data_IF_115363660660
#
_entry.id   IF_115363660660
#
_cell.length_a   1.000
_cell.length_b   1.000
_cell.length_c   1.000
_cell.angle_alpha   90.00
_cell.angle_beta   90.00
_cell.angle_gamma   90.00
#
_symmetry.space_group_name_H-M   'P 1'
#
loop_
_entity.id
_entity.type
_entity.pdbx_description
1 polymer ?
#
# COMPACT_ATOMS: atom_id res chain seq x y z
N UNK A 1 16.94 0.33 51.39
CA UNK A 1 15.55 0.63 51.24
C UNK A 1 15.23 1.05 49.94
N UNK A 2 16.01 1.31 49.29
CA UNK A 2 16.42 2.47 47.80
C UNK A 2 16.37 1.65 46.76
N UNK A 3 16.47 -0.02 46.85
CA UNK A 3 16.39 -0.49 45.46
C UNK A 3 15.12 -1.47 45.52
N UNK A 4 14.18 -1.51 46.59
CA UNK A 4 12.72 -2.02 46.06
C UNK A 4 11.96 -1.01 45.37
N UNK A 5 12.26 -0.02 45.90
CA UNK A 5 11.63 1.17 45.61
C UNK A 5 11.77 1.47 44.12
N UNK A 6 12.96 1.82 43.52
CA UNK A 6 13.62 1.13 41.65
C UNK A 6 13.06 0.31 41.32
N UNK A 7 12.88 -0.68 41.85
CA UNK A 7 12.01 -1.94 41.20
C UNK A 7 10.73 -2.02 40.89
N UNK A 8 9.95 -0.79 41.35
CA UNK A 8 8.19 -1.06 41.39
C UNK A 8 8.57 -0.14 40.48
N UNK A 9 9.01 0.78 40.75
CA UNK A 9 8.65 2.47 39.73
C UNK A 9 9.03 1.98 38.21
N UNK A 10 10.06 0.63 37.67
CA UNK A 10 10.58 0.66 36.25
C UNK A 10 9.36 0.05 35.69
N UNK A 11 8.52 -0.57 36.10
CA UNK A 11 7.54 -1.51 35.31
C UNK A 11 6.29 -0.45 35.26
N UNK A 12 6.10 0.59 36.25
CA UNK A 12 5.33 1.43 35.84
C UNK A 12 5.72 2.33 35.06
N UNK A 13 6.54 2.85 35.40
CA UNK A 13 6.81 4.39 34.18
C UNK A 13 6.93 3.44 32.47
N UNK A 14 7.55 2.53 32.51
CA UNK A 14 7.28 1.41 31.66
C UNK A 14 5.96 1.78 30.63
N UNK A 15 4.86 0.92 31.33
CA UNK A 15 3.49 0.79 31.25
C UNK A 15 2.86 2.29 30.71
N UNK A 16 3.43 3.56 31.30
CA UNK A 16 2.81 4.83 30.91
C UNK A 16 3.48 5.26 29.84
N UNK A 17 4.94 4.79 29.31
CA UNK A 17 5.25 5.39 28.19
C UNK A 17 4.60 4.33 27.10
N UNK A 18 4.13 3.02 27.51
CA UNK A 18 3.93 2.04 26.45
C UNK A 18 2.56 2.89 25.93
N UNK A 19 1.45 2.92 27.19
CA UNK A 19 -0.16 3.52 27.14
C UNK A 19 0.23 5.03 26.18
N UNK A 20 1.13 6.08 26.57
CA UNK A 20 1.43 7.60 25.53
C UNK A 20 1.92 7.06 24.22
N UNK A 21 2.92 6.02 24.12
CA UNK A 21 3.22 5.99 23.04
C UNK A 21 2.11 5.15 21.79
N UNK A 22 1.18 4.32 22.64
CA UNK A 22 -0.16 3.65 21.29
C UNK A 22 -1.10 4.63 21.25
N UNK A 23 -1.74 5.73 22.32
CA UNK A 23 -2.18 6.56 22.09
C UNK A 23 -1.69 7.62 21.24
N UNK A 24 -0.29 7.96 21.24
CA UNK A 24 0.36 8.80 20.27
C UNK A 24 0.40 8.28 18.27
N UNK A 25 0.13 7.08 18.39
CA UNK A 25 0.40 6.31 17.30
C UNK A 25 -1.32 6.11 16.53
N UNK A 26 -2.01 5.84 17.52
CA UNK A 26 -3.22 6.11 17.25
C UNK A 26 -4.74 7.24 16.90
N UNK A 27 -3.54 8.42 17.49
CA UNK A 27 -4.02 9.68 16.89
C UNK A 27 -3.16 10.30 15.67
N UNK A 28 -1.93 9.75 15.84
CA UNK A 28 -1.15 9.95 14.04
C UNK A 28 -2.22 8.92 13.05
N UNK A 29 -2.59 8.15 13.45
CA UNK A 29 -2.68 7.27 12.36
C UNK A 29 -4.59 7.80 11.95
N UNK A 30 -4.83 7.89 13.05
CA UNK A 30 -6.39 9.02 12.36
C UNK A 30 -6.12 10.29 12.15
N UNK A 31 -5.43 11.18 12.02
CA UNK A 31 -4.68 12.26 11.69
C UNK A 31 -4.07 11.82 10.07
N UNK A 32 -4.02 10.92 9.68
CA UNK A 32 -3.61 10.62 8.29
C UNK A 32 -4.30 9.39 7.76
N UNK A 33 -5.53 10.00 7.39
CA UNK A 33 -6.83 8.91 6.61
C UNK A 33 -6.07 8.13 5.74
N UNK A 34 -5.93 6.93 5.88
CA UNK A 34 -5.86 5.68 4.87
C UNK A 34 -6.30 6.57 3.41
N UNK A 35 -5.58 7.04 2.33
CA UNK A 35 -6.16 7.28 0.91
C UNK A 35 -5.50 6.70 -0.03
N UNK A 36 -6.07 6.59 -0.91
CA UNK A 36 -5.75 6.07 -2.16
C UNK A 36 -4.70 6.45 -3.12
N UNK A 37 -3.74 5.96 -3.30
CA UNK A 37 -2.59 6.18 -3.64
C UNK A 37 -2.88 7.33 -5.40
N UNK A 38 -4.14 6.79 -5.66
CA UNK A 38 -4.23 7.11 -7.18
C UNK A 38 -4.91 8.34 -7.00
N UNK A 39 -6.37 8.53 -6.10
CA UNK A 39 -7.52 9.11 -6.34
C UNK A 39 -7.21 10.16 -4.81
N UNK A 40 -6.33 9.78 -4.24
CA UNK A 40 -6.44 10.38 -2.55
C UNK A 40 -7.83 10.36 -1.89
N UNK A 41 -8.86 9.63 -2.65
CA UNK A 41 -10.32 9.34 -1.87
C UNK A 41 -9.71 8.57 -0.58
N UNK A 42 -10.54 8.87 0.68
CA UNK A 42 -10.43 7.69 1.85
C UNK A 42 -10.54 6.09 1.69
N UNK A 43 -9.51 5.33 1.98
CA UNK A 43 -10.16 4.01 1.93
C UNK A 43 -10.67 3.46 2.95
N UNK A 44 -12.00 2.63 2.95
CA UNK A 44 -12.24 2.00 4.58
C UNK A 44 -11.46 0.80 4.73
N UNK A 45 -10.80 1.08 6.39
CA UNK A 45 -10.02 -0.12 6.40
C UNK A 45 -11.11 -1.89 6.45
N UNK A 46 -9.94 -3.02 6.36
CA UNK A 46 -8.59 -2.76 6.39
C UNK A 46 -7.79 -2.47 5.22
N UNK A 47 -8.40 -2.23 3.97
CA UNK A 47 -8.09 -2.29 2.65
C UNK A 47 -7.06 -1.07 2.64
N UNK A 48 -6.18 -0.78 1.66
CA UNK A 48 -4.84 -0.06 1.59
C UNK A 48 -4.06 0.34 0.38
N UNK A 49 -3.65 1.65 0.11
CA UNK A 49 -2.72 1.47 -1.41
C UNK A 49 -3.97 2.03 -2.13
N UNK A 50 -4.71 1.08 -3.21
CA UNK A 50 -5.34 1.42 -3.99
C UNK A 50 -6.66 1.07 -3.50
N UNK A 51 -7.96 2.19 -3.81
CA UNK A 51 -9.27 1.62 -3.73
C UNK A 51 -9.90 1.34 -4.81
N UNK A 52 -10.56 -0.03 -4.27
CA UNK A 52 -11.31 -1.01 -5.60
C UNK A 52 -11.68 -0.13 -6.62
N UNK A 53 -11.99 1.08 -7.09
CA UNK A 53 -12.77 2.11 -8.14
C UNK A 53 -11.33 2.04 -9.00
N UNK A 54 -10.33 2.64 -8.15
CA UNK A 54 -8.94 2.69 -9.05
C UNK A 54 -8.47 1.66 -9.40
N UNK A 55 -8.62 0.28 -8.90
CA UNK A 55 -7.70 -0.97 -8.83
C UNK A 55 -8.60 -1.45 -10.22
N UNK A 56 -9.94 -1.28 -10.13
CA UNK A 56 -10.83 -1.69 -11.22
C UNK A 56 -10.57 -0.51 -12.64
N UNK A 57 -10.66 0.26 -12.44
CA UNK A 57 -10.17 1.15 -13.67
C UNK A 57 -9.16 1.45 -14.22
N UNK A 58 -8.10 0.62 -13.36
CA UNK A 58 -6.80 0.24 -14.08
C UNK A 58 -6.57 -1.22 -14.31
N UNK A 59 -7.51 -2.26 -14.28
CA UNK A 59 -7.72 -3.54 -14.95
C UNK A 59 -8.00 -3.45 -16.38
N UNK A 60 -6.43 -4.24 -17.25
CA UNK A 60 -6.78 -4.67 -18.20
C UNK A 60 -8.45 -5.07 -18.96
N UNK A 61 -9.37 -4.78 -19.76
CA UNK A 61 -10.28 -5.24 -20.22
C UNK A 61 -10.24 -6.48 -21.04
N UNK A 62 -9.29 -6.53 -21.50
CA UNK A 62 -8.72 -7.70 -22.43
C UNK A 62 -6.98 -7.77 -22.51
N UNK A 63 -6.57 -8.71 -23.64
CA UNK A 63 -5.31 -8.51 -23.68
C UNK A 63 -4.68 -7.63 -24.71
N UNK A 64 -3.57 -6.74 -23.85
CA UNK A 64 -3.16 -5.13 -24.33
C UNK A 64 -2.08 -5.71 -24.46
N UNK A 65 -0.97 -4.83 -24.87
CA UNK A 65 0.87 -4.92 -25.37
C UNK A 65 0.97 -3.96 -24.01
N UNK A 66 1.97 -4.47 -23.45
CA UNK A 66 2.31 -3.81 -21.87
C UNK A 66 3.38 -2.60 -22.49
N UNK A 67 3.76 -2.64 -23.87
CA UNK A 67 4.63 -1.65 -24.28
C UNK A 67 4.33 -0.88 -25.22
N UNK A 68 3.17 -0.64 -25.86
CA UNK A 68 2.51 -0.01 -26.21
C UNK A 68 0.85 1.11 -26.08
N UNK A 69 0.43 -0.07 -25.33
CA UNK A 69 -1.11 0.07 -25.02
C UNK A 69 -2.34 -0.39 -26.29
N UNK A 70 -1.44 -1.11 -27.14
CA UNK A 70 -2.73 -1.76 -28.17
C UNK A 70 -3.46 -2.71 -27.78
N UNK A 71 -4.60 -2.79 -27.72
CA UNK A 71 -5.33 -4.34 -27.44
C UNK A 71 -4.95 -4.99 -28.50
N UNK A 72 -5.15 -6.50 -27.85
CA UNK A 72 -4.00 -8.03 -28.83
C UNK A 72 -5.66 -9.07 -28.91
N UNK A 73 -5.31 -9.70 -29.64
CA UNK A 73 -6.42 -10.68 -29.97
C UNK A 73 -5.63 -12.08 -29.37
N UNK A 74 -4.62 -12.44 -28.64
CA UNK A 74 -4.52 -13.12 -28.26
C UNK A 74 -3.16 -12.31 -26.75
N UNK A 75 -3.19 -13.15 -25.37
CA UNK A 75 -3.07 -13.11 -24.24
C UNK A 75 -0.96 -13.27 -24.86
N UNK A 76 -0.40 -12.24 -24.26
CA UNK A 76 1.38 -12.07 -24.50
C UNK A 76 1.63 -10.38 -24.17
N UNK A 77 2.72 -10.35 -23.56
CA UNK A 77 3.25 -9.19 -22.93
C UNK A 77 3.26 -8.72 -24.21
N UNK A 78 3.88 -8.52 -25.25
CA UNK A 78 4.07 -7.85 -26.36
C UNK A 78 3.18 -8.25 -27.52
N UNK A 79 3.00 -7.20 -28.20
CA UNK A 79 2.98 -7.40 -29.64
C UNK A 79 4.09 -7.31 -30.44
N UNK A 80 3.88 -8.02 -31.54
CA UNK A 80 5.16 -8.07 -32.65
C UNK A 80 5.96 -7.35 -33.07
N UNK A 81 5.43 -5.73 -32.78
CA UNK A 81 5.94 -4.60 -33.23
C UNK A 81 7.09 -4.19 -31.44
N UNK A 82 6.53 -4.34 -30.68
CA UNK A 82 7.36 -3.54 -29.82
C UNK A 82 8.39 -5.06 -29.09
N UNK A 83 7.81 -6.38 -29.39
CA UNK A 83 8.84 -7.11 -29.19
C UNK A 83 10.61 -6.99 -30.06
N UNK A 84 10.26 -6.67 -31.31
CA UNK A 84 11.43 -6.07 -32.08
C UNK A 84 12.61 -5.00 -31.52
N UNK A 85 11.81 -4.35 -30.32
CA UNK A 85 12.46 -3.12 -30.17
C UNK A 85 13.06 -3.80 -28.50
N UNK A 86 13.13 -5.10 -28.12
CA UNK A 86 13.50 -5.03 -27.17
C UNK A 86 13.00 -4.72 -25.63
N UNK A 87 11.67 -4.93 -25.78
CA UNK A 87 10.75 -3.63 -24.71
C UNK A 87 11.43 -4.20 -23.04
N UNK A 88 11.70 -3.23 -22.73
CA UNK A 88 11.62 -3.79 -21.28
C UNK A 88 10.62 -4.56 -19.84
N UNK A 89 10.81 -5.35 -19.29
CA UNK A 89 9.80 -5.81 -18.61
C UNK A 89 8.99 -4.71 -17.62
N UNK A 90 7.67 -4.51 -17.71
CA UNK A 90 7.00 -3.79 -17.06
C UNK A 90 6.01 -4.31 -16.32
N UNK A 91 6.60 -3.69 -14.49
CA UNK A 91 6.01 -4.69 -13.41
C UNK A 91 4.57 -3.76 -13.28
N UNK A 92 3.61 -4.43 -14.24
CA UNK A 92 2.12 -3.96 -14.31
C UNK A 92 1.99 -4.11 -12.85
N UNK A 93 0.86 -3.21 -12.15
CA UNK A 93 0.06 -3.51 -10.79
C UNK A 93 -0.86 -4.60 -11.05
N UNK A 94 -0.59 -5.64 -10.28
CA UNK A 94 -1.79 -6.48 -10.42
C UNK A 94 -2.15 -7.48 -12.21
N UNK A 95 -1.47 -7.89 -12.58
CA UNK A 95 -1.58 -9.15 -13.65
C UNK A 95 -2.00 -10.16 -12.86
#
# INVERSE_FOLDING_TARGET
MSHVVKRIWLPAALRKMRVGYQLGTTWLASSLPNRCLLCHQSISLPESGICAICLHSGLYRGPICLGCGKSMQIEADYCGECQKRQPRKVIAPCS
#
